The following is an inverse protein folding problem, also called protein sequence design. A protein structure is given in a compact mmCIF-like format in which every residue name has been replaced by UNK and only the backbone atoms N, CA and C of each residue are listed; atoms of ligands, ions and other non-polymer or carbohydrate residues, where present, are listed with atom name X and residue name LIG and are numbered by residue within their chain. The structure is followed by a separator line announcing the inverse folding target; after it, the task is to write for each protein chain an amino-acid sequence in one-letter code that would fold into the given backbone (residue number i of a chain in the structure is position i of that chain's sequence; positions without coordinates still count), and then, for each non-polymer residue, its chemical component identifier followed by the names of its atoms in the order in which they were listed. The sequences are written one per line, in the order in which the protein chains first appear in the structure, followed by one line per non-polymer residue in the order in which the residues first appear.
data_IF_256945203301
#
_entry.id   IF_256945203301
#
_cell.length_a   1.000
_cell.length_b   1.000
_cell.length_c   1.000
_cell.angle_alpha   90.00
_cell.angle_beta   90.00
_cell.angle_gamma   90.00
#
_symmetry.space_group_name_H-M   'P 1'
#
loop_
_entity.id
_entity.type
_entity.pdbx_description
1 polymer ?
#
# COMPACT_ATOMS: atom_id res chain seq x y z
N UNK A 1 7.73 -11.36 8.43
CA UNK A 1 7.78 -10.66 7.13
C UNK A 1 8.33 -11.47 5.86
N UNK A 2 8.02 -11.15 4.83
CA UNK A 2 8.04 -11.97 2.83
C UNK A 2 9.09 -11.33 2.33
N UNK A 3 10.00 -11.64 1.26
CA UNK A 3 10.20 -11.30 1.20
C UNK A 3 10.30 -10.09 -0.04
N UNK A 4 8.50 -10.56 -0.34
CA UNK A 4 7.92 -9.37 -1.00
C UNK A 4 7.33 -8.33 -0.24
N UNK A 5 7.24 -8.12 1.07
CA UNK A 5 6.87 -7.25 2.42
C UNK A 5 8.48 -6.65 1.90
N UNK A 6 9.65 -6.91 2.31
CA UNK A 6 10.65 -6.20 2.52
C UNK A 6 10.99 -5.47 1.55
N UNK A 7 10.53 -5.24 0.66
CA UNK A 7 11.26 -4.20 -0.70
C UNK A 7 11.97 -2.99 0.53
N UNK A 8 12.72 -2.05 -1.01
CA UNK A 8 13.28 -1.07 -0.91
C UNK A 8 12.80 -0.46 -2.53
N UNK A 9 12.40 0.61 -2.53
CA UNK A 9 11.86 0.67 -4.07
C UNK A 9 13.63 1.68 -4.56
N UNK A 10 14.10 0.61 -5.68
CA UNK A 10 15.19 1.32 -5.89
C UNK A 10 15.39 2.24 -6.95
N UNK A 11 13.76 2.89 -7.44
CA UNK A 11 14.06 4.32 -8.56
C UNK A 11 12.75 4.75 -8.21
N UNK A 12 12.75 6.59 -7.98
CA UNK A 12 11.42 6.80 -8.04
C UNK A 12 10.82 6.64 -9.64
N UNK A 13 9.65 7.15 -9.80
CA UNK A 13 8.67 7.37 -11.10
C UNK A 13 9.73 8.62 -11.80
N UNK A 14 9.56 8.32 -13.20
CA UNK A 14 10.53 8.56 -14.12
C UNK A 14 9.19 9.79 -14.98
N UNK A 15 8.82 10.98 -15.15
CA UNK A 15 8.01 11.17 -15.89
C UNK A 15 8.64 11.17 -17.02
N UNK A 16 7.44 11.42 -17.91
CA UNK A 16 7.65 12.03 -19.47
C UNK A 16 8.03 13.23 -19.53
N UNK A 17 8.59 13.53 -20.98
CA UNK A 17 8.91 14.79 -20.83
C UNK A 17 7.81 16.01 -21.14
N UNK A 18 6.97 15.53 -21.69
CA UNK A 18 5.50 15.78 -21.66
C UNK A 18 4.59 16.61 -20.16
N UNK A 19 5.00 15.41 -19.37
CA UNK A 19 4.56 15.88 -18.07
C UNK A 19 5.64 16.64 -17.16
N UNK A 20 7.30 16.47 -17.57
CA UNK A 20 7.76 17.15 -17.28
C UNK A 20 7.42 19.01 -17.49
N UNK A 21 7.37 18.75 -18.45
CA UNK A 21 6.94 20.21 -19.14
C UNK A 21 5.83 20.63 -18.54
N UNK A 22 4.63 20.06 -18.60
CA UNK A 22 3.39 20.51 -17.83
C UNK A 22 3.66 20.86 -16.46
N UNK A 23 4.79 19.95 -15.47
CA UNK A 23 4.55 20.20 -14.14
C UNK A 23 5.51 21.61 -13.91
N UNK A 24 6.51 21.55 -15.41
CA UNK A 24 7.58 23.24 -14.97
C UNK A 24 6.36 24.18 -15.25
N UNK A 25 5.21 24.58 -16.14
CA UNK A 25 4.35 25.67 -16.14
C UNK A 25 3.45 25.77 -15.11
N UNK A 26 3.27 24.83 -14.09
CA UNK A 26 3.14 25.04 -12.91
C UNK A 26 4.37 25.36 -12.20
N UNK A 27 5.60 25.11 -11.67
CA UNK A 27 6.52 25.74 -11.22
C UNK A 27 6.59 27.29 -11.74
N UNK A 28 6.68 27.31 -13.23
CA UNK A 28 6.91 28.84 -13.50
C UNK A 28 5.97 30.09 -13.03
N UNK A 29 4.79 29.73 -12.83
CA UNK A 29 4.04 30.87 -12.12
C UNK A 29 4.42 31.59 -11.20
N UNK A 30 4.34 33.11 -11.31
CA UNK A 30 4.78 33.92 -10.28
C UNK A 30 4.59 33.61 -8.78
N UNK A 31 3.67 32.68 -8.31
CA UNK A 31 3.77 32.17 -7.25
C UNK A 31 4.38 31.26 -7.08
N UNK A 32 5.02 30.16 -8.11
CA UNK A 32 5.47 29.07 -7.80
C UNK A 32 4.33 28.53 -7.76
N UNK A 33 4.64 26.73 -7.14
CA UNK A 33 3.92 25.58 -7.05
C UNK A 33 3.24 25.56 -5.96
N UNK A 34 1.78 25.48 -5.77
CA UNK A 34 0.87 25.52 -4.73
C UNK A 34 0.06 24.24 -4.65
N UNK A 35 -0.11 24.03 -3.20
CA UNK A 35 -0.73 22.23 -2.91
C UNK A 35 -1.89 22.21 -3.77
N UNK A 36 -2.82 22.82 -4.01
CA UNK A 36 -3.81 23.05 -4.90
C UNK A 36 -3.48 22.48 -6.69
N UNK A 37 -2.42 22.50 -7.19
CA UNK A 37 -1.84 22.54 -8.22
C UNK A 37 -1.83 20.66 -8.74
N UNK A 38 -1.71 20.38 -7.55
CA UNK A 38 -2.14 18.95 -7.41
C UNK A 38 -3.38 18.28 -7.82
N UNK A 39 -4.53 19.45 -7.78
CA UNK A 39 -6.22 19.21 -8.65
C UNK A 39 -6.05 19.87 -9.53
N UNK A 40 -4.57 20.23 -10.65
CA UNK A 40 -5.05 20.52 -11.76
C UNK A 40 -5.81 19.70 -12.77
N UNK A 41 -6.57 20.05 -13.66
CA UNK A 41 -6.94 18.85 -14.66
C UNK A 41 -6.29 18.92 -16.03
N UNK A 42 -5.08 19.60 -16.37
CA UNK A 42 -4.20 19.38 -17.63
C UNK A 42 -3.78 17.97 -17.99
N UNK A 43 -3.94 17.64 -19.17
CA UNK A 43 -3.63 16.48 -19.12
C UNK A 43 -2.56 15.53 -19.02
N UNK A 44 -1.31 16.00 -18.97
CA UNK A 44 -0.72 15.82 -18.37
C UNK A 44 -0.58 15.75 -16.94
N UNK A 45 -0.67 16.47 -16.35
CA UNK A 45 -0.49 16.17 -14.83
C UNK A 45 -1.58 15.22 -14.76
N UNK A 46 -3.05 14.96 -14.95
CA UNK A 46 -3.68 13.43 -15.31
C UNK A 46 -2.74 12.63 -15.37
N UNK A 47 -2.02 12.75 -16.28
CA UNK A 47 -0.98 11.60 -17.00
C UNK A 47 -0.25 10.85 -16.18
N UNK A 48 0.68 11.90 -15.01
CA UNK A 48 1.92 11.66 -14.06
C UNK A 48 0.94 11.05 -13.00
N UNK A 49 0.34 11.60 -12.62
CA UNK A 49 -0.77 10.92 -11.40
C UNK A 49 -1.13 9.60 -11.85
N UNK A 50 -1.81 9.26 -13.31
CA UNK A 50 -1.90 7.89 -13.02
C UNK A 50 -0.68 7.28 -13.40
N UNK A 51 0.20 7.22 -14.19
CA UNK A 51 1.32 6.62 -14.65
C UNK A 51 2.11 6.44 -13.28
N UNK A 52 2.41 7.45 -12.58
CA UNK A 52 3.18 7.42 -11.52
C UNK A 52 2.50 6.48 -10.12
N UNK A 53 1.05 6.61 -10.21
CA UNK A 53 0.41 5.18 -9.40
C UNK A 53 0.58 3.85 -9.36
N UNK A 54 0.29 3.89 -11.21
CA UNK A 54 0.35 2.54 -11.83
C UNK A 54 2.60 2.28 -11.76
N UNK A 55 3.17 2.84 -11.73
CA UNK A 55 4.41 2.57 -12.13
C UNK A 55 5.02 1.99 -10.37
N UNK A 56 4.32 3.27 -9.30
CA UNK A 56 4.67 2.57 -7.42
C UNK A 56 4.10 1.63 -7.43
N UNK A 57 3.07 1.29 -7.97
CA UNK A 57 1.91 0.22 -6.93
C UNK A 57 3.17 -1.32 -7.70
N UNK A 58 3.60 -1.20 -8.88
CA UNK A 58 4.32 -2.50 -9.45
C UNK A 58 5.44 -2.67 -8.61
N UNK A 59 6.65 -0.95 -8.74
CA UNK A 59 7.60 -0.82 -7.60
C UNK A 59 7.50 -1.30 -6.74
N UNK A 60 6.65 -1.47 -5.65
CA UNK A 60 6.09 -1.69 -4.58
C UNK A 60 5.34 -3.24 -4.22
N UNK A 61 5.35 -4.11 -5.00
CA UNK A 61 4.90 -5.13 -5.31
C UNK A 61 3.50 -5.51 -4.64
N UNK A 62 3.00 -4.24 -5.11
CA UNK A 62 1.51 -3.84 -4.90
C UNK A 62 0.96 -4.26 -3.58
N UNK A 63 1.89 -3.48 -2.62
CA UNK A 63 1.46 -3.37 -1.26
C UNK A 63 1.93 -2.43 -1.05
N UNK A 64 0.89 -2.00 0.17
CA UNK A 64 0.87 0.07 0.61
C UNK A 64 2.34 0.13 1.51
N UNK A 65 2.92 0.95 0.57
CA UNK A 65 4.27 2.22 1.67
C UNK A 65 4.57 1.71 3.11
N UNK A 66 3.39 1.62 3.73
CA UNK A 66 3.87 1.75 5.04
C UNK A 66 3.29 0.25 5.79
N UNK A 67 1.68 0.11 5.48
CA UNK A 67 1.33 -1.81 6.18
C UNK A 67 2.05 -3.07 5.35
N UNK A 68 2.25 -2.72 4.32
CA UNK A 68 2.66 -3.74 3.25
C UNK A 68 1.80 -5.28 3.35
N UNK A 69 0.61 -4.16 3.32
CA UNK A 69 -0.85 -5.24 2.95
C UNK A 69 -1.09 -5.08 1.37
N UNK A 70 -1.39 -6.51 0.85
CA UNK A 70 -1.30 -6.21 -0.36
C UNK A 70 -3.16 -5.49 -0.52
N UNK A 71 -3.12 -4.41 -1.65
CA UNK A 71 -4.53 -3.99 -1.98
C UNK A 71 -4.92 -4.47 -3.11
N UNK A 72 -5.91 -4.92 -3.57
CA UNK A 72 -6.29 -5.59 -5.01
C UNK A 72 -6.62 -3.81 -5.66
N UNK A 73 -5.87 -4.10 -6.79
CA UNK A 73 -6.63 -2.71 -7.36
C UNK A 73 -7.94 -2.76 -8.27
N UNK A 74 -8.82 -3.93 -8.31
CA UNK A 74 -9.84 -3.91 -8.58
C UNK A 74 -10.92 -3.62 -7.30
N UNK A 75 -11.08 -3.76 -6.00
CA UNK A 75 -11.54 -3.57 -5.29
C UNK A 75 -11.44 -1.96 -3.94
N UNK A 76 -10.08 -1.61 -4.23
CA UNK A 76 -10.06 -0.79 -3.27
C UNK A 76 -8.77 0.34 -4.09
N UNK A 77 -8.74 1.43 -4.73
CA UNK A 77 -7.88 2.17 -5.58
C UNK A 77 -6.64 2.61 -4.33
N UNK A 78 -5.50 1.85 -4.54
CA UNK A 78 -4.49 2.46 -3.72
C UNK A 78 -4.52 4.24 -3.86
N UNK A 79 -4.36 4.86 -3.11
CA UNK A 79 -3.93 6.48 -2.87
C UNK A 79 -2.50 7.16 -3.25
N UNK A 80 -2.38 7.85 -4.26
CA UNK A 80 -1.16 8.48 -4.27
C UNK A 80 -1.01 9.35 -2.85
N UNK A 81 0.12 8.74 -1.78
CA UNK A 81 0.34 10.09 -0.73
C UNK A 81 1.66 10.48 -0.71
N UNK A 82 2.04 11.87 -0.58
CA UNK A 82 2.94 12.22 -0.10
C UNK A 82 3.47 12.26 0.65
N UNK A 83 5.09 11.53 1.00
CA UNK A 83 5.65 11.56 2.38
C UNK A 83 5.61 12.59 2.85
N UNK A 84 5.70 13.77 2.92
CA UNK A 84 5.67 15.09 3.16
C UNK A 84 4.62 15.69 2.82
N UNK A 85 4.12 16.31 3.45
CA UNK A 85 2.67 16.86 3.80
C UNK A 85 3.14 18.14 2.03
N UNK A 86 2.46 18.38 1.23
CA UNK A 86 2.21 19.04 0.09
C UNK A 86 1.89 20.52 0.84
N UNK A 87 1.27 20.89 1.94
CA UNK A 87 0.41 22.30 1.84
C UNK A 87 1.73 22.80 2.98
N UNK A 88 3.04 22.44 3.43
CA UNK A 88 3.82 22.85 4.02
C UNK A 88 4.87 22.94 3.35
N UNK A 89 4.98 22.09 2.16
CA UNK A 89 6.15 21.83 1.15
C UNK A 89 5.52 22.24 -0.14
N UNK A 90 5.27 22.95 -0.56
CA UNK A 90 4.71 22.86 -2.22
C UNK A 90 5.52 22.49 -3.23
N UNK A 91 6.43 23.19 -2.88
CA UNK A 91 7.44 22.63 -4.48
C UNK A 91 7.71 21.38 -4.07
N UNK A 92 7.36 20.08 -3.41
CA UNK A 92 8.01 18.93 -3.71
C UNK A 92 6.03 18.15 -4.09
N UNK A 93 5.37 18.95 -4.24
CA UNK A 93 4.27 18.73 -4.17
C UNK A 93 4.03 17.27 -6.06
N UNK A 94 4.92 17.45 -6.97
CA UNK A 94 5.11 17.22 -7.80
C UNK A 94 6.29 15.89 -7.89
N UNK A 95 7.20 16.11 -6.88
CA UNK A 95 8.77 15.65 -6.76
C UNK A 95 8.52 14.23 -6.81
N UNK A 96 9.20 13.19 -7.88
CA UNK A 96 8.97 11.61 -7.73
C UNK A 96 8.85 10.72 -6.19
N UNK A 97 10.03 11.71 -5.25
CA UNK A 97 10.78 10.50 -4.41
C UNK A 97 9.86 10.84 -3.32
N UNK A 98 8.76 12.20 -2.90
CA UNK A 98 7.84 12.48 -2.28
C UNK A 98 6.15 11.84 -2.89
N UNK A 99 6.40 11.12 -3.30
CA UNK A 99 5.47 9.85 -4.06
C UNK A 99 5.45 8.73 -3.52
N UNK A 100 4.27 7.91 -3.07
CA UNK A 100 4.22 6.81 -3.38
C UNK A 100 2.74 6.06 -3.25
N UNK A 101 2.61 5.21 -3.05
CA UNK A 101 1.43 4.83 -3.15
C UNK A 101 1.13 3.97 -1.59
N UNK A 102 -0.06 4.30 -1.44
CA UNK A 102 -0.53 3.59 0.24
C UNK A 102 -2.27 3.37 0.12
N UNK A 103 -2.58 2.62 1.39
CA UNK A 103 -3.99 1.92 1.28
C UNK A 103 -4.89 3.79 2.25
N UNK A 104 -6.02 3.29 1.53
CA UNK A 104 -6.86 4.58 2.13
C UNK A 104 -6.89 4.59 3.69
N UNK A 105 -6.77 3.90 4.56
CA UNK A 105 -6.29 4.01 6.36
C UNK A 105 -4.67 4.36 6.63
N UNK A 106 -3.85 4.35 5.49
CA UNK A 106 -2.58 4.05 6.18
C UNK A 106 -2.23 5.73 5.50
N UNK A 107 -3.00 6.68 4.56
CA UNK A 107 -3.02 7.53 3.67
C UNK A 107 -4.03 8.58 4.94
N UNK A 108 -4.95 8.06 5.39
CA UNK A 108 -6.04 9.16 6.40
C UNK A 108 -5.02 8.87 7.85
N UNK A 109 -4.60 7.51 8.35
CA UNK A 109 -3.90 8.20 9.63
C UNK A 109 -2.92 9.04 9.38
N UNK A 110 -1.80 8.97 8.66
CA UNK A 110 -1.09 9.78 8.47
C UNK A 110 -1.20 11.20 7.85
N UNK A 111 -2.46 11.41 7.19
CA UNK A 111 -2.72 13.00 6.59
C UNK A 111 -1.70 13.68 6.56
N UNK A 112 -1.72 14.77 7.62
CA UNK A 112 -0.43 16.03 7.53
C UNK A 112 0.04 15.92 8.54
N UNK A 113 0.60 14.45 9.48
CA UNK A 113 1.79 14.41 9.95
C UNK A 113 3.30 15.02 9.86
N UNK A 114 3.85 15.88 10.53
CA UNK A 114 5.52 16.58 9.94
C UNK A 114 6.16 15.03 10.56
N UNK A 115 6.95 15.02 8.88
CA UNK A 115 7.72 13.93 8.85
C UNK A 115 9.41 13.98 8.87
N UNK A 116 9.14 15.05 8.36
CA UNK A 116 10.59 15.56 7.93
C UNK A 116 11.76 15.38 9.62
N UNK A 117 12.93 15.32 9.80
CA UNK A 117 13.55 15.75 11.19
C UNK A 117 13.83 17.12 11.10
N UNK A 118 14.30 17.62 9.87
CA UNK A 118 14.38 18.91 10.16
C UNK A 118 13.20 19.47 9.63
N UNK A 119 11.61 20.06 9.68
CA UNK A 119 10.95 20.55 9.04
C UNK A 119 11.32 21.96 8.65
N UNK A 120 12.34 22.88 8.77
CA UNK A 120 12.78 23.74 8.07
C UNK A 120 13.48 23.97 6.41
N UNK A 121 14.04 22.70 6.37
CA UNK A 121 14.75 22.40 5.19
C UNK A 121 13.93 22.80 3.91
N UNK A 122 14.97 23.17 3.09
CA UNK A 122 14.81 23.86 1.76
C UNK A 122 14.37 22.53 0.58
N UNK A 123 15.68 21.75 1.10
CA UNK A 123 16.35 20.72 0.06
C UNK A 123 15.30 19.39 0.61
N UNK A 124 14.73 18.59 -0.17
CA UNK A 124 14.16 16.90 -0.26
C UNK A 124 15.32 16.56 0.19
N UNK A 125 15.27 15.69 1.65
CA UNK A 125 16.72 14.75 1.69
C UNK A 125 16.68 13.79 1.29
N UNK A 126 17.72 12.87 0.70
CA UNK A 126 18.05 11.93 -0.26
C UNK A 126 18.35 10.61 0.66
N UNK A 127 18.36 10.69 1.75
CA UNK A 127 18.59 9.78 2.42
C UNK A 127 17.19 9.41 3.16
N UNK A 128 17.59 8.23 4.10
CA UNK A 128 16.71 7.77 5.16
C UNK A 128 16.80 8.69 6.65
N UNK A 129 17.63 8.83 7.01
CA UNK A 129 18.21 9.82 8.51
C UNK A 129 17.15 11.42 8.26
N UNK A 130 16.50 11.78 7.04
CA UNK A 130 16.40 12.97 6.44
C UNK A 130 14.60 12.59 7.47
N UNK A 131 14.03 11.84 7.51
CA UNK A 131 12.28 11.36 7.88
C UNK A 131 12.60 10.75 8.74
N UNK A 132 11.40 11.14 10.16
CA UNK A 132 11.19 10.28 10.95
C UNK A 132 10.41 9.23 10.61
N UNK A 133 9.66 8.96 9.69
CA UNK A 133 8.74 8.01 8.81
C UNK A 133 9.51 6.88 8.14
N UNK A 134 9.16 5.56 8.12
CA UNK A 134 9.98 4.75 6.94
C UNK A 134 9.81 5.39 5.33
N UNK A 135 10.72 5.52 4.62
CA UNK A 135 11.19 6.09 3.29
C UNK A 135 10.83 4.79 2.21
N UNK A 136 10.19 4.80 0.85
CA UNK A 136 9.81 3.35 0.26
C UNK A 136 11.57 3.29 -0.32
N UNK A 137 11.82 4.77 -0.85
CA UNK A 137 13.13 4.75 -1.40
C UNK A 137 14.28 4.58 -0.62
N UNK A 138 14.52 4.86 0.50
CA UNK A 138 15.29 4.92 1.75
C UNK A 138 16.02 3.98 2.50
N UNK A 139 14.88 3.45 2.84
CA UNK A 139 15.18 2.67 3.80
C UNK A 139 14.50 1.01 3.86
N UNK A 140 15.46 0.11 4.75
CA UNK A 140 14.58 -0.93 4.27
C UNK A 140 13.78 -1.13 5.48
N UNK A 141 12.36 -1.93 4.92
CA UNK A 141 11.33 -1.53 6.10
C UNK A 141 11.55 -2.68 7.31
N UNK A 142 12.41 -3.53 7.04
CA UNK A 142 12.32 -4.99 8.07
C UNK A 142 13.80 -3.96 8.95
N UNK A 143 14.53 -3.57 8.83
CA UNK A 143 15.20 -2.60 9.56
C UNK A 143 15.04 -1.70 10.46
N UNK A 144 13.67 -1.64 10.26
CA UNK A 144 12.85 -0.45 11.20
C UNK A 144 11.46 -1.18 12.16
N UNK A 145 10.91 -2.70 11.29
CA UNK A 145 9.64 -3.22 11.62
C UNK A 145 10.17 -4.42 11.82
N UNK A 146 9.23 -5.27 12.32
CA UNK A 146 8.99 -6.82 12.08
C UNK A 146 7.55 -7.19 12.74
N UNK A 147 7.37 -8.16 12.06
CA UNK A 147 5.75 -8.49 12.24
C UNK A 147 5.83 -9.84 12.92
N UNK A 148 5.15 -9.57 14.37
CA UNK A 148 5.65 -10.47 15.39
C UNK A 148 4.21 -11.82 14.76
N UNK A 149 4.48 -12.91 14.68
CA UNK A 149 3.69 -13.87 13.99
C UNK A 149 3.00 -14.03 12.37
N UNK A 150 3.68 -13.17 11.92
CA UNK A 150 3.44 -12.51 10.55
C UNK A 150 2.21 -11.14 10.82
N UNK A 151 1.95 -11.12 11.60
CA UNK A 151 0.16 -10.47 12.01
C UNK A 151 0.39 -8.92 12.41
N UNK A 152 1.31 -8.78 13.36
CA UNK A 152 1.16 -7.27 14.85
C UNK A 152 1.92 -7.15 14.63
N UNK A 153 2.74 -5.47 13.79
CA UNK A 153 3.54 -4.64 14.12
C UNK A 153 4.81 -4.43 15.30
N UNK A 154 5.74 -4.74 15.22
CA UNK A 154 6.68 -4.76 16.57
C UNK A 154 7.64 -3.29 15.97
N UNK A 155 7.92 -2.20 16.57
CA UNK A 155 8.90 -1.35 16.26
C UNK A 155 10.65 -1.77 16.84
N UNK A 156 11.58 -1.53 15.79
CA UNK A 156 12.85 -2.00 16.26
C UNK A 156 13.52 -0.60 16.35
N UNK A 157 13.09 0.79 15.69
CA UNK A 157 13.52 1.98 15.82
C UNK A 157 12.83 2.85 16.37
N UNK A 158 12.99 3.65 16.53
CA UNK A 158 12.80 4.88 16.67
C UNK A 158 11.40 5.52 16.01
N UNK A 159 12.41 5.41 14.24
CA UNK A 159 11.50 5.69 13.20
C UNK A 159 10.41 4.63 12.67
N UNK A 160 10.68 3.16 12.86
CA UNK A 160 9.87 1.84 13.03
C UNK A 160 8.45 2.44 13.98
N UNK A 161 8.76 2.97 15.47
CA UNK A 161 7.24 2.90 16.41
C UNK A 161 6.82 4.32 15.94
N UNK A 162 7.41 5.29 15.16
CA UNK A 162 6.98 6.37 14.53
C UNK A 162 5.76 6.37 13.41
N UNK A 163 6.66 5.70 12.57
CA UNK A 163 5.75 4.81 11.35
C UNK A 163 4.82 3.62 11.80
N UNK A 164 3.99 3.08 12.91
CA UNK A 164 3.69 2.43 13.18
C UNK A 164 2.34 3.64 13.72
N UNK A 165 2.98 4.53 14.99
CA UNK A 165 1.82 5.13 15.47
C UNK A 165 0.92 6.21 14.20
N UNK A 166 2.19 6.88 13.37
CA UNK A 166 1.44 7.50 12.96
C UNK A 166 0.71 7.12 11.51
N UNK A 167 0.73 5.96 10.78
CA UNK A 167 -0.27 5.08 10.32
C UNK A 167 -0.95 4.24 10.80
N UNK A 168 -1.47 4.01 12.61
CA UNK A 168 -2.33 3.60 13.09
C UNK A 168 -2.03 2.07 12.38
N UNK A 169 -0.69 1.24 12.30
CA UNK A 169 -0.67 0.07 11.99
C UNK A 169 -1.14 -0.91 12.91
N UNK A 170 -0.75 -0.68 14.55
CA UNK A 170 -1.66 -1.66 15.85
C UNK A 170 -3.36 -1.61 15.77
N UNK A 171 -3.70 -0.91 14.57
CA UNK A 171 -5.14 -0.83 14.54
C UNK A 171 -5.70 -2.32 14.48
N UNK A 172 -6.82 -3.10 15.02
CA UNK A 172 -7.14 -4.39 15.21
C UNK A 172 -7.71 -4.81 14.11
N UNK A 173 -8.19 -3.97 12.70
CA UNK A 173 -8.89 -4.24 11.51
C UNK A 173 -7.60 -4.78 10.86
N UNK A 174 -6.58 -4.24 10.95
CA UNK A 174 -5.47 -4.44 10.10
C UNK A 174 -4.64 -5.85 10.12
N UNK A 175 -4.58 -6.06 11.58
CA UNK A 175 -4.45 -7.35 12.16
C UNK A 175 -5.56 -8.54 11.93
N UNK A 176 -6.37 -8.30 11.81
CA UNK A 176 -7.62 -9.05 11.65
C UNK A 176 -7.16 -9.65 10.00
N UNK A 177 -7.40 -8.56 9.13
CA UNK A 177 -6.59 -8.79 7.91
C UNK A 177 -5.50 -9.45 7.25
N UNK A 178 -4.24 -9.28 8.36
CA UNK A 178 -3.19 -9.93 8.20
C UNK A 178 -3.11 -10.97 8.14
N UNK A 179 -4.19 -11.65 9.48
CA UNK A 179 -4.45 -12.80 9.87
C UNK A 179 -4.75 -13.66 8.74
N UNK A 180 -5.92 -13.02 7.94
CA UNK A 180 -6.72 -13.99 6.86
C UNK A 180 -5.87 -13.81 5.65
N UNK A 181 -4.79 -12.97 5.23
CA UNK A 181 -4.09 -12.96 4.11
C UNK A 181 -2.75 -14.20 4.78
N UNK A 182 -2.53 -13.96 6.14
CA UNK A 182 -1.71 -15.08 6.17
C UNK A 182 -2.04 -16.56 6.26
N UNK A 183 -3.63 -16.82 6.64
CA UNK A 183 -4.22 -18.02 6.89
C UNK A 183 -4.38 -18.50 5.06
N UNK A 184 -4.70 -17.50 4.17
CA UNK A 184 -5.35 -18.02 2.88
C UNK A 184 -3.54 -18.15 2.33
N UNK A 185 -2.23 -17.51 2.73
CA UNK A 185 -1.19 -17.98 2.30
C UNK A 185 -0.72 -19.43 2.42
N UNK A 186 -0.76 -19.70 3.89
CA UNK A 186 -0.62 -21.00 3.82
C UNK A 186 -1.36 -22.39 3.70
N UNK A 187 -2.77 -21.81 3.58
CA UNK A 187 -3.42 -23.14 3.45
C UNK A 187 -3.16 -23.26 1.93
N UNK A 188 -2.23 -22.83 0.85
CA UNK A 188 -2.17 -23.20 -0.37
C UNK A 188 -3.32 -23.09 -1.37
N UNK A 189 -4.46 -22.30 -1.37
CA UNK A 189 -5.58 -22.60 -2.47
C UNK A 189 -6.70 -22.98 -1.63
N UNK A 190 -7.39 -22.08 -0.79
CA UNK A 190 -7.90 -21.99 0.49
C UNK A 190 -9.46 -22.33 -0.61
N UNK A 191 -10.39 -22.74 0.73
CA UNK A 191 -11.52 -22.50 0.45
C UNK A 191 -11.91 -21.28 0.27
N UNK A 192 -11.43 -20.27 0.13
CA UNK A 192 -11.83 -18.86 -0.49
C UNK A 192 -11.88 -18.76 -1.57
N UNK A 193 -10.68 -19.74 -2.35
CA UNK A 193 -10.26 -19.72 -4.16
C UNK A 193 -11.82 -20.58 -4.51
N UNK A 194 -11.51 -21.81 -3.94
CA UNK A 194 -12.37 -22.68 -4.10
C UNK A 194 -14.12 -22.06 -4.19
N UNK A 195 -14.24 -21.31 -3.21
CA UNK A 195 -15.62 -21.03 -2.70
C UNK A 195 -15.65 -19.72 -4.00
N UNK A 196 -15.09 -18.95 -4.40
CA UNK A 196 -14.77 -18.14 -5.55
C UNK A 196 -15.59 -18.85 -6.63
N UNK A 197 -14.86 -20.03 -7.04
CA UNK A 197 -14.63 -20.66 -8.49
C UNK A 197 -16.11 -21.43 -8.33
N UNK A 198 -16.53 -21.87 -6.53
CA UNK A 198 -17.98 -22.21 -7.09
C UNK A 198 -19.26 -21.49 -7.38
N UNK A 199 -18.57 -20.46 -6.45
CA UNK A 199 -19.78 -19.15 -6.56
C UNK A 199 -19.85 -18.51 -8.16
N UNK A 200 -18.26 -18.55 -8.91
CA UNK A 200 -18.74 -17.91 -10.34
C UNK A 200 -19.43 -19.49 -11.39
N UNK A 201 -19.00 -20.75 -10.77
CA UNK A 201 -19.61 -21.50 -12.01
C UNK A 201 -21.51 -21.97 -11.36
N UNK A 202 -21.42 -21.35 -9.81
CA UNK A 202 -22.92 -21.54 -10.10
C UNK A 202 -23.75 -20.48 -10.62
N UNK A 203 -22.99 -19.31 -10.85
CA UNK A 203 -23.80 -18.37 -11.34
C UNK A 203 -23.88 -18.64 -13.06
N UNK A 204 -23.70 -19.47 -13.40
CA UNK A 204 -23.28 -19.83 -14.99
C UNK A 204 -24.05 -21.20 -15.56
N UNK A 205 -24.11 -22.29 -14.49
CA UNK A 205 -23.88 -23.67 -15.06
C UNK A 205 -25.04 -24.70 -13.90
N UNK A 206 -25.76 -24.01 -12.96
CA UNK A 206 -26.41 -25.04 -11.69
C UNK A 206 -27.99 -24.44 -11.78
N UNK A 207 -28.45 -25.28 -12.46
CA UNK A 207 -30.26 -25.35 -12.69
C UNK A 207 -31.33 -25.95 -11.11
N UNK A 208 -30.36 -26.23 -10.46
CA UNK A 208 -30.69 -26.78 -9.12
C UNK A 208 -29.10 -26.56 -7.86
N UNK A 209 -30.17 -25.69 -6.72
CA UNK A 209 -29.81 -24.84 -6.08
C UNK A 209 -29.61 -25.93 -4.89
N UNK A 210 -29.91 -27.54 -4.75
CA UNK A 210 -30.07 -28.12 -4.01
C UNK A 210 -28.39 -28.78 -3.74
N UNK A 211 -28.07 -29.28 -5.11
CA UNK A 211 -27.13 -29.79 -5.44
C UNK A 211 -25.80 -29.19 -5.56
N UNK A 212 -25.76 -27.89 -5.91
CA UNK A 212 -24.72 -27.05 -5.10
C UNK A 212 -24.40 -26.60 -3.79
N UNK A 213 -25.44 -26.89 -2.91
CA UNK A 213 -25.36 -26.87 -1.47
C UNK A 213 -24.74 -27.90 -1.04
N UNK A 214 -25.45 -28.98 -1.01
CA UNK A 214 -24.71 -30.44 -1.08
C UNK A 214 -23.41 -30.52 -1.64
N UNK A 215 -22.58 -29.95 -2.65
CA UNK A 215 -21.35 -30.24 -2.87
C UNK A 215 -20.37 -29.02 -2.20
N UNK A 216 -21.18 -27.99 -1.86
CA UNK A 216 -20.02 -26.52 -1.21
C UNK A 216 -20.11 -27.48 0.54
N UNK A 217 -21.65 -28.49 1.04
CA UNK A 217 -21.17 -28.95 2.42
C UNK A 217 -20.36 -30.31 2.25
N UNK A 218 -19.84 -31.11 1.22
CA UNK A 218 -19.27 -32.26 0.65
C UNK A 218 -17.73 -31.29 1.13
N UNK A 219 -17.57 -30.18 0.57
CA UNK A 219 -15.97 -29.57 0.36
C UNK A 219 -15.55 -29.07 2.18
N UNK A 220 -16.55 -28.49 2.45
CA UNK A 220 -16.52 -27.62 4.00
C UNK A 220 -16.69 -29.17 5.29
N UNK A 221 -17.50 -30.29 4.80
CA UNK A 221 -16.81 -31.84 5.78
C UNK A 221 -15.62 -32.29 5.26
N UNK A 222 -15.05 -32.12 4.14
CA UNK A 222 -13.64 -32.79 4.04
C UNK A 222 -12.51 -31.81 4.36
N UNK A 223 -12.92 -30.66 4.69
CA UNK A 223 -11.79 -29.55 5.46
C UNK A 223 -11.63 -30.00 6.93
N UNK A 224 -13.13 -30.40 7.71
CA UNK A 224 -13.06 -30.02 8.97
C UNK A 224 -11.97 -31.88 9.15
N UNK A 225 -12.53 -32.88 7.98
CA UNK A 225 -11.53 -33.73 8.86
C UNK A 225 -9.87 -34.38 8.40
N UNK A 226 -9.94 -33.25 7.55
CA UNK A 226 -8.31 -33.11 7.31
C UNK A 226 -7.53 -32.39 8.47
N UNK A 227 -8.11 -31.02 8.88
CA UNK A 227 -7.71 -30.41 10.11
C UNK A 227 -7.49 -31.15 11.16
N UNK A 228 -8.20 -32.26 11.69
CA UNK A 228 -8.59 -33.35 12.39
C UNK A 228 -7.23 -34.83 12.25
N UNK A 229 -7.06 -34.73 10.92
CA UNK A 229 -5.70 -35.56 11.36
C UNK A 229 -4.51 -34.69 11.01
N UNK A 230 -4.11 -34.01 10.66
CA UNK A 230 -3.27 -32.96 10.77
C UNK A 230 -2.56 -32.67 12.24
N UNK A 231 -3.64 -32.74 13.51
CA UNK A 231 -3.44 -32.36 14.63
C UNK A 231 -3.67 -33.46 15.79
N UNK A 232 -3.38 -35.40 15.00
CA UNK A 232 -3.07 -35.75 15.84
C UNK A 232 -1.63 -36.86 15.32
#
# INVERSE_FOLDING_TARGET
MTDKEDFIVQEAYQPTEEEKQAIKELEDKDQGLVAGDWNSQKTYIKSFKKNLRNDMYKKQNKLCAFCRIHVPSACVPMHREHIVYKNKHPQWTFLPENLCVACPSCNEYKGTTEVLVDPQTSTYPNVGDGFKIIHPLYDRYSDHIELLGGVLYRGKTDKGVFTIEKCHLHRVGLAEERADQKMYMENKGSIIAELILLTTISNHYVDDQDDFIRYVMDIVEGYKLKQVKDNV
#
